data_IF_713152881701
#
_entry.id   IF_713152881701
#
_cell.length_a   1.000
_cell.length_b   1.000
_cell.length_c   1.000
_cell.angle_alpha   90.00
_cell.angle_beta   90.00
_cell.angle_gamma   90.00
#
_symmetry.space_group_name_H-M   'P 1'
#
loop_
_entity.id
_entity.type
_entity.pdbx_description
1 polymer ?
#
# COMPACT_ATOMS: atom_id res chain seq x y z
N UNK A 1 8.43 -45.57 26.49
CA UNK A 1 7.54 -44.59 25.93
C UNK A 1 8.08 -43.57 26.58
N UNK A 2 9.22 -42.96 26.42
CA UNK A 2 9.26 -41.64 27.04
C UNK A 2 9.99 -40.42 25.96
N UNK A 3 10.33 -41.31 24.35
CA UNK A 3 11.14 -40.63 23.59
C UNK A 3 10.07 -39.52 22.43
N UNK A 4 9.10 -39.74 22.69
CA UNK A 4 7.93 -39.01 21.78
C UNK A 4 7.44 -37.69 21.73
N UNK A 5 7.58 -37.62 23.14
CA UNK A 5 7.09 -35.66 23.29
C UNK A 5 7.65 -34.91 22.90
N UNK A 6 9.56 -34.95 22.64
CA UNK A 6 10.19 -34.52 22.68
C UNK A 6 10.51 -34.59 20.91
N UNK A 7 10.01 -35.31 20.28
CA UNK A 7 9.89 -35.42 18.88
C UNK A 7 8.97 -34.75 18.31
N UNK A 8 7.57 -34.58 19.03
CA UNK A 8 6.37 -33.60 18.74
C UNK A 8 7.17 -32.07 18.84
N UNK A 9 7.50 -31.71 20.46
CA UNK A 9 7.81 -30.10 20.61
C UNK A 9 8.68 -29.79 19.62
N UNK A 10 10.07 -30.70 19.38
CA UNK A 10 11.18 -29.99 18.49
C UNK A 10 10.61 -30.15 16.83
N UNK A 11 9.27 -30.62 16.57
CA UNK A 11 8.65 -30.46 15.33
C UNK A 11 7.63 -29.46 15.20
N UNK A 12 6.95 -28.83 16.25
CA UNK A 12 6.02 -27.54 16.76
C UNK A 12 7.24 -26.12 16.76
N UNK A 13 7.99 -26.65 17.20
CA UNK A 13 9.06 -25.57 17.86
C UNK A 13 9.81 -24.90 16.50
N UNK A 14 10.27 -26.15 15.31
CA UNK A 14 10.58 -26.23 14.08
C UNK A 14 9.73 -25.37 13.14
N UNK A 15 8.56 -25.45 13.15
CA UNK A 15 7.26 -25.32 12.03
C UNK A 15 7.16 -23.96 12.54
N UNK A 16 7.22 -23.42 13.98
CA UNK A 16 6.79 -22.38 14.71
C UNK A 16 7.98 -21.00 14.07
N UNK A 17 9.36 -21.50 14.59
CA UNK A 17 10.29 -20.63 13.82
C UNK A 17 10.52 -20.66 12.56
N UNK A 18 9.79 -21.22 11.21
CA UNK A 18 10.16 -20.82 10.07
C UNK A 18 9.08 -20.45 9.63
N UNK A 19 7.49 -20.65 10.04
CA UNK A 19 6.26 -19.47 9.47
C UNK A 19 6.57 -18.03 10.12
N UNK A 20 7.50 -18.08 11.75
CA UNK A 20 7.37 -16.95 11.94
C UNK A 20 8.56 -15.82 11.30
N UNK A 21 9.63 -16.77 10.55
CA UNK A 21 10.75 -15.70 9.52
C UNK A 21 9.68 -15.61 8.74
N UNK A 22 9.03 -16.54 8.05
CA UNK A 22 8.17 -16.35 6.77
C UNK A 22 7.27 -14.90 7.04
N UNK A 23 6.94 -15.41 8.07
CA UNK A 23 5.89 -13.91 8.64
C UNK A 23 6.37 -12.61 8.74
N UNK A 24 7.96 -12.74 9.14
CA UNK A 24 8.56 -11.45 9.28
C UNK A 24 8.68 -11.22 8.05
N UNK A 25 9.46 -11.73 6.63
CA UNK A 25 9.92 -11.80 5.79
C UNK A 25 8.56 -11.01 4.68
N UNK A 26 7.72 -11.79 5.08
CA UNK A 26 6.07 -11.15 4.39
C UNK A 26 6.32 -9.28 5.01
N UNK A 27 5.77 -9.60 5.86
CA UNK A 27 6.07 -8.06 6.59
C UNK A 27 6.97 -7.54 6.23
N UNK A 28 7.98 -7.14 6.42
CA UNK A 28 9.30 -6.72 5.97
C UNK A 28 9.03 -6.43 4.33
N UNK A 29 8.71 -6.94 3.32
CA UNK A 29 8.21 -6.79 1.78
C UNK A 29 6.71 -5.82 1.91
N UNK A 30 6.11 -5.88 2.56
CA UNK A 30 5.18 -4.58 2.68
C UNK A 30 5.40 -3.56 3.56
N UNK A 31 5.98 -3.81 4.37
CA UNK A 31 6.69 -2.70 4.77
C UNK A 31 8.42 -1.73 4.20
N UNK A 32 8.31 -2.07 3.39
CA UNK A 32 9.54 -1.52 2.34
C UNK A 32 8.93 -0.71 2.33
N UNK A 33 8.93 0.52 2.12
CA UNK A 33 8.11 1.67 1.13
C UNK A 33 8.00 0.96 -0.33
N UNK A 34 7.48 1.51 -1.03
CA UNK A 34 7.47 1.35 -2.38
C UNK A 34 8.64 2.26 -2.74
N UNK A 35 10.03 1.36 -3.24
CA UNK A 35 10.60 1.62 -3.48
C UNK A 35 10.60 2.78 -4.95
N UNK A 36 10.48 3.92 -5.07
CA UNK A 36 9.68 5.08 -6.37
C UNK A 36 10.89 4.51 -6.94
N UNK A 37 10.24 3.68 -8.36
CA UNK A 37 11.25 3.98 -9.56
C UNK A 37 11.61 5.56 -9.77
N UNK A 38 11.25 6.79 -9.51
CA UNK A 38 11.42 7.93 -9.66
C UNK A 38 11.88 8.25 -8.16
N UNK A 39 13.10 8.95 -8.41
CA UNK A 39 13.80 9.60 -7.45
C UNK A 39 13.02 10.54 -7.11
N UNK A 40 13.52 11.89 -5.90
CA UNK A 40 12.93 12.84 -5.84
C UNK A 40 13.27 14.24 -6.54
N UNK A 41 14.06 14.04 -7.32
CA UNK A 41 14.29 14.97 -8.27
C UNK A 41 13.19 15.16 -9.49
N UNK A 42 12.98 13.69 -10.33
CA UNK A 42 11.99 13.23 -11.39
C UNK A 42 10.60 13.29 -10.93
N UNK A 43 10.08 13.16 -9.58
CA UNK A 43 8.94 13.59 -8.96
C UNK A 43 8.40 14.87 -9.18
N UNK A 44 9.86 15.97 -8.89
CA UNK A 44 9.00 17.52 -9.12
C UNK A 44 8.86 17.40 -10.39
N UNK A 45 8.73 17.21 -11.37
CA UNK A 45 8.70 17.43 -12.91
C UNK A 45 7.58 16.41 -13.49
N UNK A 46 7.10 15.74 -12.46
CA UNK A 46 5.95 15.00 -13.10
C UNK A 46 4.73 15.92 -13.40
N UNK A 47 4.19 15.60 -14.64
CA UNK A 47 2.79 16.46 -15.20
C UNK A 47 2.06 15.30 -14.66
N UNK A 48 1.09 15.75 -13.51
CA UNK A 48 0.31 15.57 -12.75
C UNK A 48 -0.90 15.50 -13.38
N UNK A 49 -1.34 16.78 -14.37
CA UNK A 49 -2.55 17.66 -13.95
C UNK A 49 -3.75 16.65 -15.19
N UNK A 50 -3.39 15.63 -15.40
CA UNK A 50 -3.96 14.80 -15.98
C UNK A 50 -5.02 13.64 -14.92
N UNK A 51 -4.03 13.67 -13.75
CA UNK A 51 -4.53 12.40 -12.36
C UNK A 51 -5.35 13.72 -11.66
N UNK A 52 -4.84 15.13 -11.50
CA UNK A 52 -5.57 15.81 -10.83
C UNK A 52 -7.04 15.83 -11.45
N UNK A 53 -7.00 16.43 -12.65
CA UNK A 53 -8.19 16.56 -13.02
C UNK A 53 -9.43 15.53 -13.25
N UNK A 54 -9.10 14.32 -13.29
CA UNK A 54 -9.85 13.00 -13.06
C UNK A 54 -9.87 12.81 -11.39
N UNK A 55 -9.23 13.80 -10.48
CA UNK A 55 -9.66 13.42 -9.13
C UNK A 55 -10.37 14.61 -8.66
N UNK A 56 -10.30 15.78 -9.54
CA UNK A 56 -11.48 16.72 -9.65
C UNK A 56 -13.18 16.19 -10.14
N UNK A 57 -12.89 15.55 -11.04
CA UNK A 57 -14.36 14.97 -11.67
C UNK A 57 -15.35 13.58 -10.52
N UNK A 58 -14.25 13.10 -10.14
CA UNK A 58 -14.79 12.17 -8.78
C UNK A 58 -15.02 12.81 -8.10
N UNK A 59 -14.76 13.97 -7.25
CA UNK A 59 -14.59 14.93 -6.00
C UNK A 59 -16.22 15.14 -6.67
N UNK A 60 -16.23 16.17 -7.85
CA UNK A 60 -17.50 17.16 -8.41
C UNK A 60 -19.03 15.75 -8.35
N UNK A 61 -18.44 14.49 -8.65
CA UNK A 61 -19.63 13.76 -8.52
C UNK A 61 -20.03 13.52 -7.30
N UNK A 62 -18.72 13.14 -6.30
CA UNK A 62 -19.33 12.54 -5.06
C UNK A 62 -20.40 13.41 -4.45
N UNK A 63 -19.83 15.21 -4.38
CA UNK A 63 -20.87 16.16 -4.36
C UNK A 63 -21.82 16.29 -4.98
N UNK A 64 -22.03 16.03 -6.02
CA UNK A 64 -23.38 16.29 -7.30
C UNK A 64 -23.29 18.03 -7.34
N UNK A 65 -22.04 18.29 -7.47
CA UNK A 65 -21.81 19.77 -7.99
C UNK A 65 -22.37 20.23 -8.77
N UNK A 66 -23.33 21.13 -9.64
CA UNK A 66 -23.95 21.46 -11.00
C UNK A 66 -22.51 22.14 -11.38
N UNK A 67 -22.97 22.37 -12.66
CA UNK A 67 -21.66 22.97 -13.50
C UNK A 67 -21.36 24.54 -13.35
N UNK A 68 -22.26 25.38 -12.56
CA UNK A 68 -21.80 26.46 -12.25
C UNK A 68 -21.47 26.77 -10.92
N UNK A 69 -21.41 25.98 -9.71
CA UNK A 69 -20.81 25.36 -8.97
C UNK A 69 -19.09 25.02 -8.79
N UNK A 70 -19.33 23.91 -9.96
CA UNK A 70 -17.81 23.41 -10.84
C UNK A 70 -16.82 25.02 -11.49
N UNK A 71 -17.67 25.78 -12.08
CA UNK A 71 -16.99 26.80 -12.70
C UNK A 71 -16.34 28.26 -11.32
N UNK A 72 -16.69 28.11 -9.98
CA UNK A 72 -16.48 28.82 -9.09
C UNK A 72 -15.87 28.00 -8.67
N UNK A 73 -15.71 26.73 -8.31
CA UNK A 73 -14.01 25.91 -8.35
C UNK A 73 -13.02 26.17 -9.02
N UNK A 74 -13.40 26.18 -10.28
CA UNK A 74 -11.98 26.22 -11.34
C UNK A 74 -11.66 27.89 -11.43
N UNK A 75 -12.26 28.44 -10.86
CA UNK A 75 -12.18 29.91 -11.06
C UNK A 75 -12.40 30.62 -12.58
N UNK A 76 -13.72 30.62 -13.06
CA UNK A 76 -14.14 30.83 -14.03
C UNK A 76 -15.78 31.27 -14.16
#
# INVERSE_FOLDING_TARGET
MQHDRQFIIAFVDQILGTLEMQFLTYLTAKQQPPVSPLTKEELKDADTSALERQIDQRVYKLYNLTPEEIAIVEGK
#
